data_IF_219834549098
#
_entry.id   IF_219834549098
#
_cell.length_a   1.000
_cell.length_b   1.000
_cell.length_c   1.000
_cell.angle_alpha   90.00
_cell.angle_beta   90.00
_cell.angle_gamma   90.00
#
_symmetry.space_group_name_H-M   'P 1'
#
loop_
_entity.id
_entity.type
_entity.pdbx_description
1 polymer ?
#
# COMPACT_ATOMS: atom_id res chain seq x y z
N UNK A 1 32.02 59.65 55.53
CA UNK A 1 31.86 58.13 55.65
C UNK A 1 30.35 57.68 55.01
N UNK A 2 29.45 58.50 55.15
CA UNK A 2 28.03 57.83 55.01
C UNK A 2 27.87 58.20 53.08
N UNK A 3 28.29 59.09 52.63
CA UNK A 3 28.28 59.52 50.76
C UNK A 3 29.49 58.22 49.50
N UNK A 4 30.08 57.59 50.34
CA UNK A 4 31.15 56.80 50.00
C UNK A 4 30.13 55.31 49.85
N UNK A 5 29.57 55.16 50.84
CA UNK A 5 28.18 53.26 51.10
C UNK A 5 27.66 53.33 50.05
N UNK A 6 27.23 54.55 49.43
CA UNK A 6 25.75 54.65 48.45
C UNK A 6 26.71 54.88 47.21
N UNK A 7 27.87 55.14 46.69
CA UNK A 7 28.20 54.93 45.21
C UNK A 7 29.04 53.60 45.50
N UNK A 8 29.45 52.60 46.42
CA UNK A 8 29.49 51.15 46.10
C UNK A 8 28.34 50.71 46.00
N UNK A 9 27.14 50.90 46.60
CA UNK A 9 26.23 49.88 46.58
C UNK A 9 25.63 50.63 45.18
N UNK A 10 25.89 51.11 44.06
CA UNK A 10 25.05 51.71 42.93
C UNK A 10 25.60 51.21 41.81
N UNK A 11 27.36 50.41 42.33
CA UNK A 11 28.05 50.13 41.31
C UNK A 11 28.30 48.52 40.93
N UNK A 12 26.78 47.81 41.75
CA UNK A 12 26.81 46.43 41.48
C UNK A 12 25.47 45.68 40.44
N UNK A 13 24.71 46.84 40.44
CA UNK A 13 23.60 46.82 39.36
C UNK A 13 23.57 46.77 38.17
N UNK A 14 24.78 47.29 37.16
CA UNK A 14 25.18 47.07 35.87
C UNK A 14 25.95 45.70 35.44
N UNK A 15 26.27 45.05 36.39
CA UNK A 15 26.85 43.44 35.77
C UNK A 15 25.89 42.36 35.48
N UNK A 16 24.69 43.00 34.85
CA UNK A 16 23.88 41.93 34.09
C UNK A 16 24.85 42.12 32.82
N UNK A 17 25.85 41.25 32.34
CA UNK A 17 26.28 40.87 31.36
C UNK A 17 25.25 39.62 30.74
N UNK A 18 24.37 39.77 29.79
CA UNK A 18 23.90 38.98 28.84
C UNK A 18 24.70 37.63 28.27
N UNK A 19 25.09 36.93 29.25
CA UNK A 19 25.71 35.85 28.42
C UNK A 19 24.50 35.38 27.35
N UNK A 20 24.74 35.76 26.30
CA UNK A 20 24.25 35.58 25.11
C UNK A 20 24.43 33.81 25.18
N UNK A 21 23.33 33.09 25.66
CA UNK A 21 23.22 31.38 25.11
C UNK A 21 24.08 31.39 24.07
N UNK A 22 24.41 31.13 23.73
CA UNK A 22 25.05 30.30 22.39
C UNK A 22 24.15 29.09 22.07
N UNK A 23 22.98 29.79 21.28
CA UNK A 23 21.87 29.48 20.78
C UNK A 23 22.68 27.42 20.06
N UNK A 24 22.54 26.76 20.90
CA UNK A 24 22.81 25.44 19.96
C UNK A 24 21.41 25.37 19.14
N UNK A 25 21.85 25.64 17.93
CA UNK A 25 20.59 25.49 16.74
C UNK A 25 20.09 24.05 17.15
N UNK A 26 18.93 23.90 17.67
CA UNK A 26 17.81 23.42 17.41
C UNK A 26 17.02 23.93 15.97
N UNK A 27 17.97 23.05 15.29
CA UNK A 27 17.12 23.24 13.63
C UNK A 27 16.14 22.66 14.09
N UNK A 28 14.92 24.09 13.93
CA UNK A 28 13.66 23.48 14.34
C UNK A 28 13.09 22.94 12.57
N UNK A 29 13.17 22.00 12.86
CA UNK A 29 12.29 20.85 12.00
C UNK A 29 11.49 21.99 11.70
N UNK A 30 11.41 22.32 10.26
CA UNK A 30 10.54 23.22 9.61
C UNK A 30 9.57 22.36 9.26
N UNK A 31 8.44 22.60 9.98
CA UNK A 31 7.28 21.58 10.24
C UNK A 31 6.34 21.71 9.23
N UNK A 32 5.88 23.13 8.41
CA UNK A 32 5.63 23.77 7.17
C UNK A 32 5.82 22.36 5.90
N UNK A 33 7.10 21.39 6.23
CA UNK A 33 6.92 20.80 4.82
C UNK A 33 6.50 19.18 4.81
N UNK A 34 5.82 18.89 6.10
CA UNK A 34 5.26 18.13 7.10
C UNK A 34 3.72 18.03 7.05
N UNK A 35 3.04 19.72 6.34
CA UNK A 35 1.76 19.95 6.03
C UNK A 35 1.43 19.73 4.69
N UNK A 36 2.00 19.67 3.68
CA UNK A 36 1.73 19.29 2.62
C UNK A 36 0.78 17.94 2.13
N UNK A 37 -0.01 18.15 1.19
CA UNK A 37 -0.63 16.69 0.80
C UNK A 37 0.25 15.92 0.19
N UNK A 38 0.61 14.34 0.10
CA UNK A 38 1.14 13.93 -0.79
C UNK A 38 0.53 13.26 -1.97
N UNK A 39 1.74 13.46 -3.48
CA UNK A 39 0.70 13.76 -4.60
C UNK A 39 0.52 11.59 -5.02
N UNK A 40 -0.37 11.09 -4.65
CA UNK A 40 -0.93 9.87 -4.97
C UNK A 40 -1.14 9.19 -6.61
N UNK A 41 -0.55 9.22 -7.22
CA UNK A 41 -1.04 8.65 -8.66
C UNK A 41 -1.78 7.63 -8.30
N UNK A 42 -2.74 7.61 -8.50
CA UNK A 42 -3.81 6.25 -8.09
C UNK A 42 -4.85 5.92 -9.35
N UNK A 43 -4.00 5.10 -10.52
CA UNK A 43 -5.13 4.51 -10.99
C UNK A 43 -6.33 3.40 -10.35
N UNK A 44 -6.91 3.82 -9.73
CA UNK A 44 -7.72 2.72 -9.27
C UNK A 44 -8.24 1.85 -9.39
N UNK A 45 -7.94 0.30 -9.12
CA UNK A 45 -7.58 -0.74 -9.93
C UNK A 45 -9.23 -1.17 -9.43
N UNK A 46 -10.13 -1.76 -9.93
CA UNK A 46 -11.32 -2.13 -9.60
C UNK A 46 -11.05 -4.11 -9.59
N UNK A 47 -11.94 -4.69 -8.84
CA UNK A 47 -12.23 -6.21 -8.41
C UNK A 47 -12.84 -6.66 -9.46
N UNK A 48 -12.82 -7.56 -10.14
CA UNK A 48 -13.39 -8.58 -10.92
C UNK A 48 -14.61 -9.01 -9.65
N UNK A 49 -16.16 -9.22 -10.33
CA UNK A 49 -16.92 -9.69 -9.51
C UNK A 49 -16.54 -11.10 -9.14
N UNK A 50 -16.10 -12.11 -9.18
CA UNK A 50 -15.46 -13.08 -8.68
C UNK A 50 -14.39 -12.97 -7.91
N UNK A 51 -13.50 -11.79 -7.77
CA UNK A 51 -12.40 -11.44 -6.76
C UNK A 51 -12.95 -10.48 -5.65
N UNK A 52 -13.78 -10.08 -6.03
CA UNK A 52 -14.75 -9.00 -5.63
C UNK A 52 -15.44 -9.88 -4.11
N UNK A 53 -16.30 -10.97 -4.66
CA UNK A 53 -16.86 -11.85 -3.74
C UNK A 53 -16.03 -12.65 -2.37
N UNK A 54 -14.55 -12.75 -2.54
CA UNK A 54 -14.05 -13.23 -1.51
C UNK A 54 -13.31 -12.05 -0.97
N UNK A 55 -13.06 -10.84 -1.43
CA UNK A 55 -12.10 -9.72 -0.66
C UNK A 55 -13.47 -9.09 -0.18
N UNK A 56 -14.80 -9.36 0.07
CA UNK A 56 -16.01 -8.60 0.91
C UNK A 56 -15.84 -9.53 1.87
N UNK A 57 -15.70 -10.63 1.71
CA UNK A 57 -15.35 -11.32 2.95
C UNK A 57 -14.38 -11.05 4.33
N UNK A 58 -13.01 -10.55 3.33
CA UNK A 58 -11.88 -10.62 3.79
C UNK A 58 -11.38 -9.17 4.68
N UNK A 59 -12.04 -9.06 6.16
CA UNK A 59 -12.01 -8.07 6.95
C UNK A 59 -10.82 -7.15 6.97
N UNK A 60 -9.57 -7.92 6.96
CA UNK A 60 -8.54 -7.26 6.79
C UNK A 60 -8.24 -6.73 5.45
N UNK A 61 -8.43 -6.85 4.37
CA UNK A 61 -8.76 -6.60 3.37
C UNK A 61 -9.37 -5.05 3.13
N UNK A 62 -10.90 -5.18 3.95
CA UNK A 62 -11.65 -4.17 3.84
C UNK A 62 -10.86 -3.33 5.25
N UNK A 63 -10.37 -3.56 5.67
CA UNK A 63 -9.02 -2.49 7.11
C UNK A 63 -8.26 -1.62 6.30
N UNK A 64 -7.64 -2.61 5.33
CA UNK A 64 -6.30 -2.21 4.70
C UNK A 64 -6.66 -1.36 3.33
N UNK A 65 -7.71 -1.55 2.58
CA UNK A 65 -8.24 -0.35 1.85
C UNK A 65 -9.04 0.81 2.15
N UNK A 66 -9.57 0.72 3.67
CA UNK A 66 -10.23 2.01 3.63
C UNK A 66 -8.84 2.89 4.49
N UNK A 67 -7.46 2.38 4.95
CA UNK A 67 -6.82 3.44 5.50
C UNK A 67 -6.13 3.71 4.14
N UNK A 68 -5.51 3.05 3.40
CA UNK A 68 -5.20 3.44 1.53
C UNK A 68 -6.11 4.38 1.21
N UNK A 69 -7.34 3.89 1.28
CA UNK A 69 -7.75 5.47 0.68
C UNK A 69 -8.14 6.88 0.92
N UNK A 70 -7.76 6.56 2.23
CA UNK A 70 -7.13 8.17 3.07
C UNK A 70 -5.91 9.03 2.45
N UNK A 71 -5.09 8.38 2.14
CA UNK A 71 -3.87 8.61 0.91
C UNK A 71 -4.09 10.26 -0.13
N UNK A 72 -5.40 9.61 -0.72
CA UNK A 72 -5.89 10.61 -1.60
C UNK A 72 -6.10 11.87 -0.98
N UNK A 73 -6.15 12.28 -0.07
CA UNK A 73 -6.18 13.69 0.83
C UNK A 73 -5.39 13.76 1.74
N UNK A 74 -4.56 13.16 2.28
CA UNK A 74 -3.82 12.74 3.35
C UNK A 74 -2.51 13.83 3.41
N UNK A 75 -2.49 14.85 4.48
CA UNK A 75 -0.54 15.26 4.73
C UNK A 75 0.16 14.48 4.95
N UNK A 76 1.13 14.51 4.44
CA UNK A 76 2.48 13.68 5.16
C UNK A 76 2.40 13.71 6.92
N UNK A 77 1.93 14.87 7.46
CA UNK A 77 1.76 14.37 8.86
C UNK A 77 1.18 13.63 9.22
N UNK A 78 -0.07 13.26 8.70
CA UNK A 78 -1.03 12.18 8.64
C UNK A 78 -0.96 10.80 8.54
N UNK A 79 0.02 11.01 7.62
CA UNK A 79 0.44 9.57 7.04
C UNK A 79 1.41 9.49 7.91
N UNK A 80 2.39 10.02 8.49
CA UNK A 80 3.70 9.58 9.28
C UNK A 80 2.52 9.48 10.97
N UNK A 81 1.84 10.10 11.02
CA UNK A 81 1.01 9.77 12.39
C UNK A 81 0.30 8.37 12.43
N UNK A 82 0.06 7.69 11.15
CA UNK A 82 -0.83 6.97 10.66
C UNK A 82 0.08 5.21 10.42
N UNK A 83 1.04 5.57 10.23
CA UNK A 83 2.30 4.45 10.05
C UNK A 83 2.51 3.51 10.40
N UNK A 84 2.60 3.46 11.46
CA UNK A 84 2.94 2.43 13.06
C UNK A 84 1.27 1.61 12.64
N UNK A 85 -0.40 2.15 12.86
CA UNK A 85 -1.39 1.07 12.86
C UNK A 85 -1.07 1.13 11.41
N UNK A 86 -0.86 1.24 10.37
CA UNK A 86 -1.20 1.13 8.96
C UNK A 86 0.13 -0.53 8.55
N UNK A 87 1.01 -0.27 9.24
CA UNK A 87 2.01 -1.48 9.15
C UNK A 87 1.46 -2.90 9.83
N UNK A 88 0.51 -2.51 10.88
CA UNK A 88 0.03 -3.79 12.06
C UNK A 88 -0.85 -4.41 10.72
N UNK A 89 -1.52 -3.19 10.22
CA UNK A 89 -2.67 -3.84 9.21
C UNK A 89 -2.63 -4.57 7.86
N UNK A 90 -1.49 -4.06 7.47
CA UNK A 90 -0.25 -4.78 6.46
C UNK A 90 -0.05 -5.93 6.73
N UNK A 91 0.48 -6.45 7.96
CA UNK A 91 0.68 -7.64 8.19
C UNK A 91 -0.22 -8.53 8.78
N UNK A 92 -1.41 -8.04 9.14
CA UNK A 92 -2.69 -8.72 10.03
C UNK A 92 -3.24 -9.48 8.44
N UNK A 93 -3.36 -8.27 7.49
CA UNK A 93 -4.22 -8.54 6.08
C UNK A 93 -2.85 -9.70 5.61
N UNK A 94 -1.48 -9.50 5.31
CA UNK A 94 -0.86 -11.05 4.96
C UNK A 94 -0.98 -12.23 5.09
N UNK A 95 -1.33 -11.94 6.91
CA UNK A 95 -1.51 -13.38 7.41
C UNK A 95 -3.15 -14.17 7.31
N UNK A 96 -3.82 -13.29 6.82
CA UNK A 96 -5.26 -13.75 6.71
C UNK A 96 -5.69 -13.82 5.45
N UNK A 97 -5.17 -14.22 4.45
CA UNK A 97 -5.35 -14.46 2.96
C UNK A 97 -6.14 -15.47 2.98
N UNK A 98 -7.84 -15.21 2.57
CA UNK A 98 -8.51 -16.40 2.05
C UNK A 98 -7.63 -17.54 1.34
N UNK A 99 -7.79 -18.67 1.47
CA UNK A 99 -7.36 -19.58 0.34
C UNK A 99 -8.02 -19.61 -1.27
N UNK A 100 -9.30 -18.88 -1.35
CA UNK A 100 -9.18 -18.60 -2.72
C UNK A 100 -9.18 -17.28 -3.40
N UNK A 101 -7.92 -16.77 -2.69
CA UNK A 101 -7.33 -15.56 -3.45
C UNK A 101 -5.83 -15.75 -3.13
N UNK A 102 -5.34 -17.27 -2.21
CA UNK A 102 -3.90 -17.33 -1.88
C UNK A 102 -3.21 -17.85 -3.38
N UNK A 103 -2.21 -17.21 -3.89
CA UNK A 103 -1.54 -17.69 -5.09
C UNK A 103 -0.28 -17.31 -4.86
N UNK A 104 0.92 -17.57 -5.17
CA UNK A 104 2.62 -17.52 -5.03
C UNK A 104 2.42 -15.06 -5.62
N UNK A 105 1.69 -15.15 -6.33
CA UNK A 105 1.76 -13.79 -6.83
C UNK A 105 1.01 -12.66 -6.27
N UNK A 106 0.02 -13.28 -5.52
CA UNK A 106 -0.55 -12.62 -4.03
C UNK A 106 0.11 -12.51 -2.98
N UNK A 107 0.88 -13.61 -2.67
CA UNK A 107 1.58 -13.48 -1.80
C UNK A 107 2.99 -12.59 -1.83
N UNK A 108 3.27 -12.66 -3.22
CA UNK A 108 4.44 -11.81 -3.40
C UNK A 108 4.39 -10.38 -2.93
N UNK A 109 3.42 -9.42 -3.28
CA UNK A 109 2.51 -8.51 -3.20
C UNK A 109 2.42 -8.02 -1.95
N UNK A 110 1.53 -8.89 -1.07
CA UNK A 110 1.49 -8.98 0.45
C UNK A 110 2.55 -8.58 1.17
N UNK A 111 3.95 -8.95 0.84
CA UNK A 111 5.23 -9.03 1.03
C UNK A 111 6.04 -7.72 0.67
N UNK A 112 5.25 -6.97 -0.49
CA UNK A 112 6.01 -6.24 -0.48
C UNK A 112 5.48 -4.84 0.35
N UNK A 113 3.63 -4.73 -0.04
CA UNK A 113 2.78 -4.10 0.77
C UNK A 113 3.33 -4.04 2.50
N UNK A 114 3.64 -5.02 3.16
CA UNK A 114 3.89 -5.50 4.31
C UNK A 114 5.39 -4.73 4.89
N UNK A 115 6.32 -4.91 3.86
CA UNK A 115 7.51 -3.91 3.86
C UNK A 115 7.57 -2.88 3.38
N UNK A 116 6.99 -2.28 3.14
CA UNK A 116 6.65 -0.75 2.57
C UNK A 116 5.93 -0.12 3.60
N UNK A 117 4.93 -0.95 4.15
CA UNK A 117 4.45 -0.14 5.38
C UNK A 117 4.96 -0.08 6.55
N UNK A 118 6.29 -1.33 6.93
CA UNK A 118 7.20 -1.23 7.62
C UNK A 118 8.37 -0.16 7.72
N UNK A 119 8.99 -0.05 6.36
CA UNK A 119 9.30 1.01 5.79
C UNK A 119 9.40 2.53 6.07
N UNK A 120 7.77 2.83 5.58
CA UNK A 120 7.16 4.46 5.83
C UNK A 120 7.03 4.32 7.82
N UNK A 121 6.52 3.26 8.50
CA UNK A 121 6.80 3.33 9.80
C UNK A 121 8.28 3.70 10.46
N UNK A 122 8.82 3.16 9.96
CA UNK A 122 10.59 3.01 10.44
C UNK A 122 11.06 4.15 10.40
N UNK A 123 10.63 4.88 9.04
CA UNK A 123 10.76 6.74 8.48
C UNK A 123 10.54 7.42 9.28
N UNK A 124 8.84 7.60 9.36
CA UNK A 124 8.17 8.09 10.33
C UNK A 124 8.35 8.33 12.00
N UNK A 125 9.22 7.09 11.96
CA UNK A 125 9.40 7.09 13.80
C UNK A 125 11.28 7.51 13.80
N UNK A 126 12.09 8.37 12.95
CA UNK A 126 13.23 8.23 13.17
C UNK A 126 13.04 9.89 14.25
N UNK A 127 14.00 10.34 15.13
CA UNK A 127 14.10 11.34 15.57
C UNK A 127 14.25 12.70 14.86
N UNK A 128 14.53 12.77 13.69
CA UNK A 128 14.61 13.91 12.44
C UNK A 128 14.29 12.77 11.65
N UNK A 129 12.70 12.99 11.05
CA UNK A 129 12.17 12.49 9.77
C UNK A 129 12.96 13.30 8.71
N UNK A 130 12.82 12.51 7.87
CA UNK A 130 13.18 12.97 6.38
C UNK A 130 11.59 13.16 5.18
N UNK A 131 11.17 14.88 5.34
CA UNK A 131 10.15 14.54 4.57
C UNK A 131 10.16 13.69 3.30
N UNK A 132 11.04 13.66 2.49
CA UNK A 132 11.12 13.19 0.96
C UNK A 132 11.50 11.72 1.26
N UNK A 133 11.80 11.21 2.25
CA UNK A 133 12.22 10.08 1.97
C UNK A 133 10.59 9.09 2.96
N UNK A 134 10.20 10.36 3.06
CA UNK A 134 8.75 9.50 3.92
C UNK A 134 7.95 10.00 2.67
N UNK A 135 7.77 10.62 1.92
CA UNK A 135 6.46 10.77 0.70
C UNK A 135 7.31 10.12 -0.38
N UNK A 136 7.87 9.62 -0.51
CA UNK A 136 8.69 8.37 -1.49
C UNK A 136 7.79 7.42 -1.21
N UNK A 137 8.56 7.05 0.09
CA UNK A 137 7.44 5.30 0.42
C UNK A 137 6.26 5.94 0.77
N UNK A 138 5.45 6.65 0.82
CA UNK A 138 4.31 7.21 1.28
C UNK A 138 3.75 6.67 0.05
N UNK A 139 3.72 7.62 -1.17
CA UNK A 139 3.37 7.70 -2.48
C UNK A 139 3.11 6.20 -3.47
N UNK A 140 4.37 5.25 -2.80
CA UNK A 140 4.26 3.76 -3.06
C UNK A 140 2.77 2.77 -2.78
N UNK A 141 2.44 3.02 -1.37
CA UNK A 141 1.42 2.04 -0.78
C UNK A 141 0.37 1.81 -1.53
N UNK A 142 -0.09 2.88 -2.26
CA UNK A 142 -1.55 2.76 -2.99
C UNK A 142 -1.20 1.61 -4.14
N UNK A 143 -0.38 2.54 -5.13
CA UNK A 143 0.43 1.84 -6.00
C UNK A 143 0.33 0.04 -6.09
N UNK A 144 1.47 -0.16 -4.91
CA UNK A 144 1.43 -1.60 -4.72
C UNK A 144 0.14 -2.07 -4.27
N UNK A 145 -1.05 -1.71 -3.55
CA UNK A 145 -2.11 -2.50 -2.88
C UNK A 145 -3.31 -2.35 -4.60
N UNK A 146 -2.71 -1.45 -5.21
CA UNK A 146 -3.63 -1.82 -6.54
C UNK A 146 -2.37 -2.64 -7.75
N UNK A 147 -1.80 -2.91 -7.03
CA UNK A 147 -0.87 -4.43 -7.84
C UNK A 147 -1.50 -5.54 -7.63
N UNK A 148 -1.76 -5.38 -6.03
CA UNK A 148 -2.39 -6.67 -5.46
C UNK A 148 -3.54 -7.34 -5.91
N UNK A 149 -4.63 -5.85 -6.15
CA UNK A 149 -5.87 -6.31 -6.60
C UNK A 149 -5.67 -6.81 -8.04
N UNK A 150 -4.42 -6.67 -8.73
CA UNK A 150 -4.55 -6.89 -10.04
C UNK A 150 -4.56 -8.58 -9.95
N UNK A 151 -3.32 -8.84 -9.02
CA UNK A 151 -2.86 -10.27 -8.71
C UNK A 151 -4.10 -10.66 -8.35
N UNK A 152 -5.05 -10.28 -7.70
CA UNK A 152 -6.38 -11.21 -7.14
C UNK A 152 -7.42 -11.24 -8.33
N UNK A 153 -7.38 -10.82 -9.49
CA UNK A 153 -8.00 -10.59 -10.39
C UNK A 153 -7.53 -11.60 -11.41
N UNK A 154 -6.39 -12.14 -11.40
CA UNK A 154 -5.64 -13.04 -12.13
C UNK A 154 -6.07 -13.94 -11.98
N UNK A 155 -6.26 -14.20 -10.95
CA UNK A 155 -6.51 -15.76 -10.33
C UNK A 155 -7.46 -16.23 -11.05
N UNK A 156 -8.80 -15.58 -11.13
CA UNK A 156 -9.71 -15.62 -11.83
C UNK A 156 -10.01 -15.52 -13.69
N UNK A 157 -8.94 -14.26 -14.37
CA UNK A 157 -8.54 -14.46 -15.22
C UNK A 157 -8.23 -15.71 -16.18
N UNK A 158 -7.45 -16.18 -15.37
CA UNK A 158 -6.48 -17.34 -15.78
C UNK A 158 -7.40 -18.66 -15.72
N UNK A 159 -8.31 -19.05 -14.78
CA UNK A 159 -9.49 -19.94 -14.46
C UNK A 159 -10.34 -19.76 -15.83
N UNK A 160 -11.47 -18.78 -16.03
CA UNK A 160 -11.69 -18.55 -17.56
C UNK A 160 -11.21 -18.91 -18.65
N UNK A 161 -9.89 -18.61 -18.46
CA UNK A 161 -9.27 -18.97 -20.11
C UNK A 161 -8.82 -20.55 -20.20
N UNK A 162 -8.44 -21.16 -19.33
CA UNK A 162 -7.92 -22.56 -19.54
C UNK A 162 -9.86 -22.90 -19.29
N UNK A 163 -10.76 -22.57 -18.74
CA UNK A 163 -12.02 -23.07 -19.35
C UNK A 163 -12.84 -22.83 -20.44
N UNK A 164 -12.41 -21.64 -21.03
CA UNK A 164 -12.63 -21.81 -22.78
C UNK A 164 -12.06 -22.44 -23.22
N UNK A 165 -10.62 -22.67 -23.19
CA UNK A 165 -9.93 -23.57 -24.02
C UNK A 165 -10.20 -25.16 -23.64
N UNK A 166 -10.73 -25.88 -22.74
CA UNK A 166 -11.39 -27.18 -22.18
C UNK A 166 -12.35 -26.63 -23.57
N UNK A 167 -13.64 -25.63 -23.55
CA UNK A 167 -14.77 -26.31 -24.43
C UNK A 167 -14.38 -26.29 -25.79
N UNK A 168 -12.84 -25.26 -26.11
CA UNK A 168 -12.80 -25.33 -27.62
C UNK A 168 -12.67 -26.76 -27.44
N UNK A 169 -11.74 -27.34 -27.43
CA UNK A 169 -11.06 -28.69 -27.29
C UNK A 169 -12.37 -29.40 -27.30
N UNK A 170 -12.86 -29.43 -26.29
CA UNK A 170 -14.67 -30.59 -26.41
C UNK A 170 -15.37 -30.36 -27.77
N UNK A 171 -15.83 -29.24 -28.14
CA UNK A 171 -16.01 -28.79 -29.19
C UNK A 171 -15.32 -29.72 -30.51
N UNK A 172 -14.04 -29.27 -31.03
CA UNK A 172 -13.11 -29.93 -31.66
C UNK A 172 -13.37 -31.54 -31.96
N UNK A 173 -13.12 -32.39 -30.54
CA UNK A 173 -13.60 -34.02 -30.68
C UNK A 173 -14.95 -33.76 -30.89
N UNK A 174 -15.67 -33.33 -30.85
CA UNK A 174 -17.39 -33.42 -31.04
C UNK A 174 -17.61 -33.41 -32.46
N UNK A 175 -17.00 -32.75 -33.29
CA UNK A 175 -17.10 -32.48 -34.80
C UNK A 175 -16.27 -33.64 -34.99
N UNK A 176 -15.31 -33.89 -34.68
CA UNK A 176 -14.44 -35.23 -35.40
C UNK A 176 -14.88 -36.30 -35.05
N UNK A 177 -16.24 -36.78 -34.09
CA UNK A 177 -16.72 -37.81 -34.11
C UNK A 177 -18.25 -37.37 -34.19
N UNK A 178 -18.64 -36.56 -34.78
CA UNK A 178 -19.69 -36.56 -35.92
C UNK A 178 -19.00 -36.66 -37.21
N UNK A 179 -18.26 -36.14 -38.00
CA UNK A 179 -17.78 -36.42 -39.46
C UNK A 179 -17.41 -38.01 -39.41
N UNK A 180 -16.99 -38.50 -38.41
CA UNK A 180 -16.61 -40.05 -38.26
C UNK A 180 -18.03 -40.98 -38.61
N UNK A 181 -18.80 -40.28 -38.23
CA UNK A 181 -20.14 -41.09 -37.62
C UNK A 181 -20.86 -41.14 -39.24
N UNK A 182 -20.81 -39.83 -39.41
CA UNK A 182 -21.64 -39.42 -41.04
C UNK A 182 -20.56 -40.33 -42.21
N UNK A 183 -19.53 -40.06 -42.11
CA UNK A 183 -18.35 -40.94 -43.34
C UNK A 183 -19.11 -42.82 -43.28
N UNK A 184 -19.06 -42.98 -41.66
CA UNK A 184 -19.76 -44.54 -41.48
C UNK A 184 -20.92 -45.18 -42.10
N UNK A 185 -21.76 -44.02 -41.73
CA UNK A 185 -23.71 -44.02 -42.35
C UNK A 185 -23.20 -44.17 -43.87
N UNK A 186 -22.61 -43.17 -44.70
CA UNK A 186 -22.73 -43.22 -46.20
C UNK A 186 -21.66 -44.84 -46.83
N UNK A 187 -20.47 -45.39 -45.82
CA UNK A 187 -20.19 -46.27 -46.45
C UNK A 187 -21.16 -47.23 -46.68
N UNK A 188 -21.65 -47.77 -45.62
CA UNK A 188 -23.06 -48.25 -45.35
C UNK A 188 -23.89 -49.12 -45.97
N UNK A 189 -24.65 -47.54 -46.89
CA UNK A 189 -25.82 -47.71 -47.88
C UNK A 189 -24.79 -47.55 -49.65
N UNK A 190 -23.45 -48.11 -49.46
CA UNK A 190 -23.20 -48.20 -50.86
C UNK A 190 -22.42 -49.56 -51.02
N UNK A 191 -22.56 -50.81 -50.00
CA UNK A 191 -22.87 -51.53 -50.03
C UNK A 191 -23.66 -52.57 -49.73
N UNK A 192 -25.02 -52.23 -50.17
CA UNK A 192 -26.11 -52.55 -50.17
C UNK A 192 -26.39 -52.74 -51.77
#
# INVERSE_FOLDING_TARGET
MKKITFILGMLCLMSCKDKQVENSATTEVDTTEFGRQIEVTNEQVVLLPEAREYAVLWIEYITAQNEIDKFDDATLREVMDNAAPLAEIMISLQNSVPDSLKSTAVEARLNVLTTKSMLLNHASSKRKPDPEQVEEVAEEIPSEFNYLKIQMNEIFLKTLQDFEAELDLQEEENEVENDSVSVRSLRTLNDS
#
